data_IF_425516682915
#
_entry.id   IF_425516682915
#
_cell.length_a   1.000
_cell.length_b   1.000
_cell.length_c   1.000
_cell.angle_alpha   90.00
_cell.angle_beta   90.00
_cell.angle_gamma   90.00
#
_symmetry.space_group_name_H-M   'P 1'
#
loop_
_entity.id
_entity.type
_entity.pdbx_description
1 polymer ?
#
# COMPACT_ATOMS: atom_id res chain seq x y z
N UNK A 1 -40.78 -12.79 -28.64
CA UNK A 1 -40.30 -13.98 -28.26
C UNK A 1 -39.71 -13.31 -26.28
N UNK A 2 -39.68 -14.67 -25.43
CA UNK A 2 -39.64 -14.91 -24.49
C UNK A 2 -37.88 -14.11 -24.02
N UNK A 3 -38.20 -13.57 -22.48
CA UNK A 3 -37.00 -12.82 -21.70
C UNK A 3 -36.04 -14.10 -22.01
N UNK A 4 -35.61 -14.67 -22.10
CA UNK A 4 -34.33 -16.12 -22.38
C UNK A 4 -33.81 -16.18 -24.22
N UNK A 5 -34.85 -15.73 -24.68
CA UNK A 5 -34.62 -15.57 -26.27
C UNK A 5 -33.94 -14.26 -26.29
N UNK A 6 -34.53 -13.39 -25.63
CA UNK A 6 -34.53 -11.85 -26.16
C UNK A 6 -32.44 -11.45 -25.60
N UNK A 7 -33.25 -12.33 -24.19
CA UNK A 7 -31.45 -12.39 -23.36
C UNK A 7 -29.88 -12.88 -24.18
N UNK A 8 -30.28 -14.25 -24.72
CA UNK A 8 -29.38 -14.89 -25.51
C UNK A 8 -28.92 -14.43 -26.94
N UNK A 9 -29.80 -13.40 -27.45
CA UNK A 9 -30.08 -12.63 -29.16
C UNK A 9 -29.30 -11.45 -28.53
N UNK A 10 -29.66 -11.01 -27.58
CA UNK A 10 -28.56 -9.43 -27.04
C UNK A 10 -27.46 -9.91 -26.81
N UNK A 11 -26.46 -11.17 -26.12
CA UNK A 11 -25.85 -11.61 -25.33
C UNK A 11 -25.58 -11.15 -24.17
N UNK A 12 -26.89 -11.08 -23.25
CA UNK A 12 -27.12 -10.79 -21.65
C UNK A 12 -27.71 -11.76 -20.95
N UNK A 13 -28.10 -11.41 -20.02
CA UNK A 13 -28.74 -12.32 -19.24
C UNK A 13 -30.61 -11.76 -18.86
N UNK A 14 -31.21 -12.54 -18.34
CA UNK A 14 -32.67 -12.25 -18.17
C UNK A 14 -32.61 -11.66 -16.98
N UNK A 15 -31.86 -11.67 -15.92
CA UNK A 15 -31.93 -11.21 -14.78
C UNK A 15 -30.60 -9.58 -15.44
N UNK A 16 -30.51 -9.15 -16.30
CA UNK A 16 -29.89 -7.77 -16.47
C UNK A 16 -30.89 -7.23 -17.23
N UNK A 17 -31.79 -8.00 -18.02
CA UNK A 17 -33.65 -7.82 -18.63
C UNK A 17 -34.50 -6.78 -18.00
N UNK A 18 -34.17 -7.88 -16.58
CA UNK A 18 -35.75 -7.02 -15.74
C UNK A 18 -34.73 -6.40 -14.70
N UNK A 19 -33.42 -6.09 -14.53
CA UNK A 19 -32.49 -4.84 -14.19
C UNK A 19 -33.11 -3.47 -15.34
N UNK A 20 -32.50 -3.62 -16.12
CA UNK A 20 -33.06 -2.60 -17.11
C UNK A 20 -34.47 -2.36 -17.49
N UNK A 21 -35.54 -3.16 -17.44
CA UNK A 21 -36.73 -2.59 -16.63
C UNK A 21 -37.02 -1.88 -15.09
N UNK A 22 -36.42 -2.48 -14.30
CA UNK A 22 -36.49 -1.72 -13.23
C UNK A 22 -36.16 0.04 -13.15
N UNK A 23 -34.80 -0.24 -13.96
CA UNK A 23 -34.31 1.02 -14.36
C UNK A 23 -34.80 1.91 -15.59
N UNK A 24 -35.68 1.29 -15.54
CA UNK A 24 -36.63 2.05 -16.94
C UNK A 24 -35.96 2.02 -18.18
N UNK A 25 -34.91 1.80 -18.39
CA UNK A 25 -33.86 1.84 -19.62
C UNK A 25 -34.67 0.91 -20.60
N UNK A 26 -35.79 -0.11 -20.37
CA UNK A 26 -35.94 -1.39 -21.39
C UNK A 26 -37.75 -0.70 -20.94
N UNK A 27 -38.75 -0.73 -21.75
CA UNK A 27 -39.96 -0.69 -21.82
C UNK A 27 -40.50 -2.47 -21.13
N UNK A 28 -41.33 -2.48 -19.99
CA UNK A 28 -42.24 -3.70 -19.73
C UNK A 28 -42.77 -4.34 -21.22
N UNK A 29 -42.70 -5.39 -21.66
CA UNK A 29 -43.90 -5.77 -22.71
C UNK A 29 -45.24 -5.82 -22.14
N UNK A 30 -46.53 -6.24 -23.25
CA UNK A 30 -47.13 -6.78 -22.30
C UNK A 30 -47.62 -8.22 -21.99
N UNK A 31 -48.37 -8.16 -21.07
CA UNK A 31 -48.22 -10.23 -20.61
C UNK A 31 -49.20 -10.82 -22.21
N UNK A 32 -48.84 -11.50 -22.41
CA UNK A 32 -49.65 -12.75 -23.52
C UNK A 32 -49.68 -13.97 -23.49
N UNK A 33 -50.75 -14.83 -23.25
CA UNK A 33 -50.61 -15.94 -22.80
C UNK A 33 -49.77 -16.46 -21.26
N UNK A 34 -49.63 -15.69 -20.48
CA UNK A 34 -48.73 -16.00 -19.32
C UNK A 34 -47.58 -15.78 -19.32
N UNK A 35 -47.14 -15.07 -20.37
CA UNK A 35 -45.30 -14.38 -20.03
C UNK A 35 -45.42 -13.46 -20.74
N UNK A 36 -44.59 -12.40 -20.77
CA UNK A 36 -44.36 -11.36 -21.61
C UNK A 36 -43.48 -11.66 -22.56
N UNK A 37 -44.21 -10.85 -23.93
CA UNK A 37 -43.51 -10.99 -25.31
C UNK A 37 -42.96 -9.59 -25.17
N UNK A 38 -41.80 -10.14 -26.11
CA UNK A 38 -40.68 -8.63 -26.67
C UNK A 38 -40.78 -9.42 -28.41
N UNK A 39 -40.75 -7.54 -28.84
CA UNK A 39 -40.67 -7.30 -30.26
C UNK A 39 -39.69 -7.12 -30.40
N UNK A 40 -39.26 -6.94 -31.54
CA UNK A 40 -37.63 -6.28 -32.15
C UNK A 40 -37.33 -4.94 -31.42
N UNK A 41 -38.41 -4.49 -31.71
CA UNK A 41 -37.80 -2.91 -31.12
C UNK A 41 -37.41 -3.05 -29.64
N UNK A 42 -37.88 -3.86 -28.87
CA UNK A 42 -37.20 -4.07 -27.39
C UNK A 42 -35.82 -4.58 -27.58
N UNK A 43 -35.45 -5.91 -28.61
CA UNK A 43 -34.15 -6.04 -29.27
C UNK A 43 -33.26 -5.55 -29.58
N UNK A 44 -33.84 -4.24 -30.08
CA UNK A 44 -33.17 -2.82 -30.62
C UNK A 44 -32.31 -2.04 -29.74
N UNK A 45 -33.81 -1.91 -28.70
CA UNK A 45 -33.22 -1.06 -27.31
C UNK A 45 -32.35 -1.99 -26.61
N UNK A 46 -32.53 -3.29 -25.99
CA UNK A 46 -31.55 -3.81 -25.23
C UNK A 46 -30.42 -4.17 -26.23
N UNK A 47 -30.04 -4.01 -27.25
CA UNK A 47 -28.41 -4.24 -28.20
C UNK A 47 -28.19 -2.64 -27.79
N UNK A 48 -28.29 -1.98 -28.15
CA UNK A 48 -28.10 -0.59 -27.63
C UNK A 48 -27.56 0.05 -26.68
N UNK A 49 -28.55 -0.37 -25.33
CA UNK A 49 -28.27 -0.47 -24.05
C UNK A 49 -26.81 -1.23 -23.74
N UNK A 50 -26.67 -2.67 -24.35
CA UNK A 50 -25.79 -2.95 -24.15
C UNK A 50 -24.29 -2.52 -24.63
N UNK A 51 -24.23 -1.99 -25.84
CA UNK A 51 -23.56 -0.91 -26.89
C UNK A 51 -22.73 -0.12 -26.35
N UNK A 52 -23.65 0.74 -25.63
CA UNK A 52 -23.25 1.85 -24.04
C UNK A 52 -22.72 1.91 -23.40
N UNK A 53 -23.24 0.26 -22.56
CA UNK A 53 -22.36 -0.16 -21.14
C UNK A 53 -21.19 -0.82 -21.72
N UNK A 54 -21.19 -1.51 -23.02
CA UNK A 54 -19.57 -2.25 -23.45
C UNK A 54 -18.78 -0.93 -23.31
N UNK A 55 -18.94 0.02 -23.76
CA UNK A 55 -18.21 1.41 -24.39
C UNK A 55 -18.11 1.97 -22.71
N UNK A 56 -18.10 1.51 -21.65
CA UNK A 56 -17.82 2.30 -20.64
C UNK A 56 -18.83 2.85 -19.66
N UNK A 57 -19.94 3.18 -20.39
CA UNK A 57 -20.97 4.18 -19.49
C UNK A 57 -21.48 3.57 -18.76
N UNK A 58 -21.89 4.15 -17.72
CA UNK A 58 -22.84 3.79 -16.52
C UNK A 58 -24.23 3.77 -16.73
N UNK A 59 -24.93 2.76 -16.43
CA UNK A 59 -26.33 2.70 -16.74
C UNK A 59 -27.28 4.12 -16.83
N UNK A 60 -26.78 5.18 -15.61
CA UNK A 60 -27.74 6.07 -15.73
C UNK A 60 -27.20 7.06 -16.99
N UNK A 61 -25.87 7.03 -17.45
CA UNK A 61 -25.48 8.09 -18.25
C UNK A 61 -25.89 7.23 -20.12
N UNK A 62 -26.38 5.90 -19.85
CA UNK A 62 -27.12 5.40 -21.02
C UNK A 62 -28.23 5.90 -20.76
N UNK A 63 -29.30 5.91 -19.64
CA UNK A 63 -30.58 6.42 -19.42
C UNK A 63 -30.93 7.67 -20.09
N UNK A 64 -29.79 8.45 -19.52
CA UNK A 64 -29.98 10.15 -20.33
C UNK A 64 -29.82 10.39 -21.86
N UNK A 65 -28.68 9.56 -22.11
CA UNK A 65 -28.28 8.98 -23.71
C UNK A 65 -30.05 8.44 -24.62
N UNK A 66 -30.09 7.47 -23.91
CA UNK A 66 -31.65 7.00 -24.50
C UNK A 66 -32.63 7.87 -24.01
N UNK A 67 -32.54 8.57 -22.92
CA UNK A 67 -34.01 9.68 -22.98
C UNK A 67 -33.85 10.28 -24.20
N UNK A 68 -32.64 10.98 -24.81
CA UNK A 68 -32.69 12.12 -25.74
C UNK A 68 -32.29 11.84 -27.16
N UNK A 69 -32.79 10.77 -27.68
CA UNK A 69 -32.95 9.86 -28.84
C UNK A 69 -34.26 10.91 -29.71
N UNK A 70 -33.53 11.14 -30.77
CA UNK A 70 -34.17 11.91 -31.89
C UNK A 70 -35.28 11.37 -32.41
N UNK A 71 -35.67 10.08 -31.79
CA UNK A 71 -37.07 9.20 -32.88
C UNK A 71 -38.41 9.42 -31.86
N UNK A 72 -38.23 10.60 -31.15
CA UNK A 72 -39.29 11.34 -30.75
C UNK A 72 -39.77 12.53 -31.68
N UNK A 73 -41.08 12.71 -31.84
CA UNK A 73 -41.12 13.27 -32.96
C UNK A 73 -41.76 15.04 -32.02
N UNK A 74 -39.96 15.43 -32.12
CA UNK A 74 -40.06 17.17 -31.55
C UNK A 74 -39.19 18.12 -32.58
N UNK A 75 -39.42 19.30 -32.87
CA UNK A 75 -39.16 19.91 -33.76
C UNK A 75 -37.85 20.63 -33.64
N UNK A 76 -37.05 20.74 -34.15
CA UNK A 76 -35.64 21.05 -34.16
C UNK A 76 -35.14 22.52 -34.13
N UNK A 77 -34.94 22.82 -32.94
CA UNK A 77 -34.10 24.13 -32.70
C UNK A 77 -33.71 24.19 -30.99
N UNK A 78 -32.25 24.25 -31.02
CA UNK A 78 -31.76 24.47 -29.51
C UNK A 78 -31.60 23.33 -28.79
N UNK A 79 -32.68 22.55 -28.23
CA UNK A 79 -32.78 21.50 -27.24
C UNK A 79 -31.41 20.49 -27.69
N UNK A 80 -31.57 20.19 -29.10
CA UNK A 80 -30.49 19.24 -29.91
C UNK A 80 -29.33 19.10 -29.90
N UNK A 81 -28.76 20.51 -29.84
CA UNK A 81 -27.59 20.96 -29.89
C UNK A 81 -27.10 20.71 -28.24
N UNK A 82 -27.46 21.28 -27.48
CA UNK A 82 -27.21 20.99 -26.20
C UNK A 82 -27.18 19.74 -25.57
N UNK A 83 -27.74 18.93 -25.53
CA UNK A 83 -28.02 17.43 -25.95
C UNK A 83 -26.75 16.70 -26.38
N UNK A 84 -26.56 16.83 -27.51
CA UNK A 84 -25.32 16.61 -28.60
C UNK A 84 -24.24 16.67 -27.49
N UNK A 85 -23.76 18.40 -27.40
CA UNK A 85 -23.15 18.58 -26.21
C UNK A 85 -22.70 18.11 -24.77
N UNK A 86 -23.78 17.55 -24.23
CA UNK A 86 -23.64 16.70 -23.01
C UNK A 86 -23.42 15.50 -23.40
N UNK A 87 -24.36 14.73 -24.21
CA UNK A 87 -23.30 13.04 -24.70
C UNK A 87 -22.06 13.82 -25.37
N UNK A 88 -21.59 14.26 -25.84
CA UNK A 88 -20.29 13.89 -25.88
C UNK A 88 -19.19 14.40 -25.10
N UNK A 89 -19.77 15.61 -23.99
CA UNK A 89 -19.04 15.49 -22.52
C UNK A 89 -19.04 14.15 -22.17
N UNK A 90 -19.89 13.67 -21.48
CA UNK A 90 -19.92 12.38 -20.73
C UNK A 90 -19.18 11.13 -21.41
N UNK A 91 -19.19 10.68 -23.23
CA UNK A 91 -18.64 10.16 -23.76
C UNK A 91 -16.92 10.69 -23.29
N UNK A 92 -16.60 11.68 -23.35
CA UNK A 92 -15.24 12.52 -23.41
C UNK A 92 -14.44 11.69 -21.68
N UNK A 93 -15.63 12.16 -20.74
CA UNK A 93 -15.54 11.78 -19.58
C UNK A 93 -15.10 10.51 -18.97
N UNK A 94 -15.99 9.41 -19.80
CA UNK A 94 -15.45 7.84 -20.00
C UNK A 94 -14.18 7.68 -20.28
N UNK A 95 -14.08 8.20 -22.06
CA UNK A 95 -13.16 8.17 -22.55
C UNK A 95 -11.41 8.42 -21.39
N UNK A 96 -11.78 9.34 -20.90
CA UNK A 96 -10.63 9.95 -19.70
C UNK A 96 -10.44 9.34 -18.71
N UNK A 97 -11.54 8.50 -17.99
CA UNK A 97 -11.59 7.35 -16.79
C UNK A 97 -10.75 6.34 -17.66
N UNK A 98 -11.17 5.80 -18.86
CA UNK A 98 -10.56 4.61 -19.13
C UNK A 98 -8.91 4.54 -19.55
N UNK A 99 -8.48 6.02 -19.98
CA UNK A 99 -7.27 6.26 -20.13
C UNK A 99 -6.51 6.26 -18.88
N UNK A 100 -7.30 6.85 -17.87
CA UNK A 100 -6.69 7.29 -16.41
C UNK A 100 -6.54 5.65 -15.97
N UNK A 101 -7.33 4.77 -15.98
CA UNK A 101 -7.12 3.28 -15.68
C UNK A 101 -6.32 2.42 -16.35
N UNK A 102 -6.21 2.50 -17.72
CA UNK A 102 -5.14 2.09 -18.62
C UNK A 102 -3.65 2.43 -18.20
N UNK A 103 -3.03 4.24 -17.93
CA UNK A 103 -2.20 4.52 -17.11
C UNK A 103 -1.41 3.75 -16.06
N UNK A 104 -3.01 3.25 -14.81
CA UNK A 104 -2.29 2.46 -13.64
C UNK A 104 -1.85 1.19 -14.01
N UNK A 105 -2.70 0.59 -15.05
CA UNK A 105 -2.16 -0.49 -15.30
C UNK A 105 -0.61 -0.61 -15.86
N UNK A 106 -0.20 0.23 -16.68
CA UNK A 106 0.91 0.38 -17.63
C UNK A 106 1.77 0.44 -16.34
N UNK A 107 1.29 0.97 -15.57
CA UNK A 107 2.37 1.78 -14.36
C UNK A 107 2.37 -0.11 -13.37
N UNK A 108 1.59 -0.77 -12.96
CA UNK A 108 1.41 -1.88 -12.81
C UNK A 108 2.18 -3.07 -13.56
N UNK A 109 1.95 -3.30 -14.83
CA UNK A 109 3.34 -4.12 -15.33
C UNK A 109 4.24 -3.96 -15.33
N UNK A 110 5.00 -2.59 -15.50
CA UNK A 110 6.05 -1.81 -15.19
C UNK A 110 7.01 -2.66 -14.18
N UNK A 111 5.98 -2.32 -13.28
CA UNK A 111 6.46 -2.86 -11.73
C UNK A 111 6.73 -4.50 -11.03
N UNK A 112 5.72 -4.93 -12.37
CA UNK A 112 6.11 -6.62 -12.41
C UNK A 112 6.95 -6.71 -13.36
N UNK A 113 7.33 -6.33 -14.28
CA UNK A 113 8.64 -6.42 -15.14
C UNK A 113 10.03 -6.10 -14.04
N UNK A 114 9.73 -4.92 -13.43
CA UNK A 114 10.95 -4.83 -12.22
C UNK A 114 11.53 -5.91 -11.74
N UNK A 115 10.18 -6.57 -10.89
CA UNK A 115 10.46 -7.76 -10.29
C UNK A 115 11.23 -8.56 -10.97
N UNK A 116 10.33 -9.23 -12.33
CA UNK A 116 10.91 -10.03 -13.00
C UNK A 116 12.21 -9.90 -13.53
N UNK A 117 12.82 -9.18 -13.71
CA UNK A 117 14.17 -8.60 -13.94
C UNK A 117 15.10 -8.91 -12.57
N UNK A 118 14.46 -8.22 -11.23
CA UNK A 118 15.10 -8.82 -10.13
C UNK A 118 15.30 -10.11 -10.02
N UNK A 119 14.37 -10.76 -10.35
CA UNK A 119 14.51 -12.12 -10.09
C UNK A 119 15.38 -13.08 -11.03
N UNK A 120 15.32 -13.02 -12.43
CA UNK A 120 16.28 -13.15 -13.53
C UNK A 120 18.04 -12.82 -12.93
N UNK A 121 17.95 -11.85 -12.11
CA UNK A 121 19.27 -11.15 -11.94
C UNK A 121 19.62 -12.53 -10.36
N UNK A 122 18.67 -13.06 -9.90
CA UNK A 122 19.24 -14.02 -9.01
C UNK A 122 18.94 -13.34 -7.61
N UNK A 123 18.29 -12.51 -7.57
CA UNK A 123 17.67 -11.16 -6.22
C UNK A 123 16.86 -12.18 -5.98
N UNK A 124 16.72 -12.34 -4.46
CA UNK A 124 14.88 -12.71 -3.65
C UNK A 124 13.61 -11.80 -3.33
N UNK A 125 12.55 -12.00 -3.98
CA UNK A 125 11.69 -11.05 -3.96
C UNK A 125 11.31 -10.89 -2.73
N UNK A 126 12.08 -10.98 -1.47
CA UNK A 126 12.10 -10.75 -0.34
C UNK A 126 11.92 -9.01 0.14
N UNK A 127 10.86 -8.74 0.71
CA UNK A 127 10.56 -7.29 1.20
C UNK A 127 12.14 -6.79 1.75
N UNK A 128 12.61 -7.35 2.24
CA UNK A 128 13.70 -7.40 3.05
C UNK A 128 15.26 -7.60 1.91
N UNK A 129 15.97 -6.56 2.22
CA UNK A 129 17.73 -7.37 1.47
C UNK A 129 18.17 -8.39 2.09
N UNK A 130 18.60 -9.28 0.97
CA UNK A 130 19.33 -10.29 1.57
C UNK A 130 20.61 -10.39 2.77
N UNK A 131 21.28 -9.12 2.38
CA UNK A 131 22.64 -8.98 4.05
C UNK A 131 21.46 -8.32 5.18
N UNK A 132 20.70 -7.96 5.17
CA UNK A 132 20.19 -7.76 6.43
C UNK A 132 19.59 -8.97 7.17
N UNK A 133 18.78 -9.91 6.30
CA UNK A 133 18.58 -11.27 6.41
C UNK A 133 19.68 -11.93 7.57
N UNK A 134 20.96 -12.20 5.79
CA UNK A 134 22.01 -12.90 7.11
C UNK A 134 22.58 -12.12 8.38
N UNK A 135 22.37 -11.13 8.51
CA UNK A 135 22.85 -10.45 9.61
C UNK A 135 21.72 -10.47 11.05
N UNK A 136 20.37 -10.55 10.58
CA UNK A 136 19.91 -11.26 11.96
C UNK A 136 19.78 -13.06 11.65
N UNK A 137 19.80 -13.49 10.66
CA UNK A 137 20.92 -14.70 10.91
C UNK A 137 22.16 -15.23 11.83
N UNK A 138 22.79 -14.32 11.83
CA UNK A 138 24.17 -14.17 12.48
C UNK A 138 23.79 -13.66 14.06
N UNK A 139 22.67 -12.71 13.98
CA UNK A 139 22.59 -12.45 15.23
C UNK A 139 21.70 -13.92 16.10
N UNK A 140 20.78 -14.05 15.40
CA UNK A 140 20.20 -15.09 16.03
C UNK A 140 21.11 -16.71 16.10
N UNK A 141 21.95 -16.67 15.57
CA UNK A 141 23.05 -18.41 16.08
C UNK A 141 24.06 -17.90 16.95
N UNK A 142 24.06 -16.51 17.13
CA UNK A 142 24.69 -16.16 18.71
C UNK A 142 24.50 -15.91 19.79
N UNK A 143 22.95 -15.50 19.85
CA UNK A 143 22.00 -16.07 20.89
C UNK A 143 21.83 -17.24 20.83
N UNK A 144 22.18 -18.12 19.92
CA UNK A 144 21.80 -19.34 20.54
C UNK A 144 22.88 -20.21 21.44
N UNK A 145 23.77 -19.75 20.84
CA UNK A 145 25.38 -19.96 21.10
C UNK A 145 25.67 -20.14 22.67
N UNK A 146 25.16 -18.72 22.96
CA UNK A 146 24.58 -17.70 24.42
C UNK A 146 23.26 -18.82 25.23
N UNK A 147 22.98 -19.93 24.83
CA UNK A 147 21.87 -20.45 25.64
C UNK A 147 20.58 -19.88 25.89
N UNK A 148 20.28 -18.66 24.90
CA UNK A 148 19.37 -17.21 25.50
C UNK A 148 18.26 -17.90 23.81
N UNK A 149 17.49 -17.00 24.73
CA UNK A 149 15.91 -17.43 23.65
C UNK A 149 15.70 -16.30 22.55
N UNK A 150 16.11 -16.66 21.30
CA UNK A 150 16.08 -16.21 20.21
C UNK A 150 14.96 -15.72 19.89
N UNK A 151 13.49 -16.19 20.38
CA UNK A 151 12.07 -15.24 20.24
C UNK A 151 11.78 -13.91 20.02
N UNK A 152 12.57 -13.08 20.76
CA UNK A 152 12.22 -11.47 20.58
C UNK A 152 13.02 -11.03 18.93
N UNK A 153 13.91 -11.94 18.44
CA UNK A 153 14.27 -11.61 16.81
C UNK A 153 13.47 -11.89 15.77
N UNK A 154 12.13 -12.73 16.20
CA UNK A 154 11.13 -12.91 15.22
C UNK A 154 10.43 -11.41 15.48
N UNK A 155 9.71 -11.10 16.57
CA UNK A 155 9.04 -9.62 16.37
C UNK A 155 10.20 -8.89 15.79
N UNK A 156 11.56 -8.51 15.70
CA UNK A 156 12.40 -7.62 14.69
C UNK A 156 11.84 -7.93 13.69
N UNK A 157 12.20 -9.02 13.20
CA UNK A 157 12.20 -9.40 11.48
C UNK A 157 10.43 -8.92 11.47
N UNK A 158 9.60 -9.33 12.18
CA UNK A 158 8.50 -8.94 11.52
C UNK A 158 7.94 -7.91 11.20
N UNK A 159 8.81 -6.83 12.26
CA UNK A 159 8.69 -5.51 11.91
C UNK A 159 9.56 -4.72 10.92
N UNK A 160 10.60 -5.47 10.69
CA UNK A 160 11.43 -5.16 9.26
C UNK A 160 10.53 -5.85 8.43
N UNK A 161 10.09 -6.81 8.18
CA UNK A 161 9.07 -7.49 7.22
C UNK A 161 7.86 -6.50 6.43
N UNK A 162 7.53 -5.93 7.56
CA UNK A 162 6.06 -4.93 7.34
C UNK A 162 7.00 -3.53 6.67
N UNK A 163 8.34 -3.00 7.64
CA UNK A 163 8.70 -1.81 7.15
C UNK A 163 9.38 -2.28 5.84
N UNK A 164 9.94 -3.46 4.93
CA UNK A 164 10.17 -3.72 3.68
C UNK A 164 9.80 -4.01 2.83
N UNK A 165 8.23 -4.82 3.18
CA UNK A 165 6.61 -4.35 2.26
C UNK A 165 6.09 -3.03 2.06
N UNK A 166 6.43 -2.13 3.16
CA UNK A 166 6.35 -0.46 2.12
C UNK A 166 6.72 0.04 1.57
N UNK A 167 8.50 -0.46 1.61
CA UNK A 167 9.20 0.19 0.70
C UNK A 167 10.53 1.03 1.62
N UNK A 168 9.98 0.79 3.20
CA UNK A 168 10.70 1.97 4.11
C UNK A 168 11.67 1.19 4.26
N UNK A 169 12.89 0.28 4.43
CA UNK A 169 13.97 -0.20 4.07
C UNK A 169 14.87 0.15 3.45
N UNK A 170 15.54 1.45 3.73
CA UNK A 170 16.66 1.88 2.99
C UNK A 170 17.84 1.21 2.23
N UNK A 171 17.98 1.64 1.36
CA UNK A 171 19.53 0.76 0.55
C UNK A 171 20.85 0.80 1.49
N UNK A 172 20.77 1.91 2.24
CA UNK A 172 21.91 2.34 2.53
C UNK A 172 22.14 1.37 4.02
N UNK A 173 20.69 0.86 4.69
CA UNK A 173 21.13 -0.06 5.33
C UNK A 173 21.89 -1.28 4.97
N UNK A 174 22.20 -1.79 3.95
CA UNK A 174 22.87 -2.90 2.93
C UNK A 174 24.67 -2.69 3.89
N UNK A 175 25.10 -1.71 3.33
CA UNK A 175 26.38 -1.45 3.52
C UNK A 175 26.70 -1.28 4.66
N UNK A 176 25.72 -0.52 5.53
CA UNK A 176 25.94 -0.52 6.97
C UNK A 176 26.18 -1.86 7.68
N UNK A 177 24.91 -2.85 7.74
CA UNK A 177 25.00 -4.39 8.22
C UNK A 177 26.00 -5.47 7.27
N UNK A 178 26.58 -5.15 6.69
CA UNK A 178 28.07 -5.36 6.24
C UNK A 178 29.16 -4.93 6.39
N UNK A 179 29.35 -3.58 6.91
CA UNK A 179 30.82 -3.06 7.79
C UNK A 179 30.90 -3.59 9.07
N UNK A 180 29.74 -4.35 10.04
CA UNK A 180 29.90 -4.92 10.93
C UNK A 180 30.58 -6.05 11.08
N UNK A 181 31.72 -6.37 11.88
CA UNK A 181 32.62 -7.39 12.13
C UNK A 181 32.03 -8.51 12.55
N UNK A 182 32.53 -9.61 13.38
CA UNK A 182 32.30 -10.78 14.03
C UNK A 182 32.46 -10.28 15.90
N UNK A 183 32.78 -9.43 16.05
CA UNK A 183 32.95 -8.56 17.67
C UNK A 183 32.00 -7.75 17.65
N UNK A 184 31.57 -6.91 16.70
CA UNK A 184 30.23 -6.27 16.58
C UNK A 184 28.67 -7.05 16.58
N UNK A 185 28.85 -7.91 15.78
CA UNK A 185 27.89 -8.86 15.84
C UNK A 185 27.69 -9.71 16.90
N UNK A 186 28.72 -10.02 17.87
CA UNK A 186 28.67 -10.37 19.25
C UNK A 186 27.68 -9.42 19.92
N UNK A 187 28.78 -8.10 19.71
CA UNK A 187 28.14 -6.95 20.81
C UNK A 187 26.01 -6.85 20.77
N UNK A 188 25.92 -6.84 18.81
CA UNK A 188 24.75 -7.00 18.73
C UNK A 188 23.79 -7.96 19.44
N UNK A 189 24.29 -9.25 19.25
CA UNK A 189 23.50 -10.37 20.15
C UNK A 189 23.55 -10.08 21.54
N UNK A 190 24.37 -9.65 22.30
CA UNK A 190 24.45 -9.00 23.62
C UNK A 190 23.62 -7.97 23.85
N UNK A 191 23.61 -7.00 23.19
CA UNK A 191 22.34 -5.70 23.39
C UNK A 191 21.14 -6.81 23.05
N UNK A 192 20.55 -7.74 21.38
CA UNK A 192 19.38 -8.14 21.69
C UNK A 192 18.99 -9.38 23.21
N UNK A 193 19.90 -9.54 23.67
CA UNK A 193 19.48 -10.14 25.10
C UNK A 193 19.62 -9.06 26.15
N UNK A 194 19.93 -8.39 25.92
CA UNK A 194 19.35 -7.30 27.28
C UNK A 194 18.62 -6.93 27.41
N UNK A 195 18.28 -6.60 25.97
CA UNK A 195 16.33 -5.87 25.39
C UNK A 195 15.73 -6.89 25.89
N UNK A 196 15.71 -8.26 25.71
CA UNK A 196 14.90 -9.36 25.86
C UNK A 196 14.70 -9.56 27.17
N UNK A 197 16.14 -9.18 28.24
CA UNK A 197 15.87 -9.22 29.67
C UNK A 197 15.07 -8.09 30.20
N UNK A 198 14.58 -7.04 29.25
CA UNK A 198 14.21 -5.43 30.27
C UNK A 198 12.77 -5.96 31.10
N UNK A 199 12.00 -6.72 30.71
CA UNK A 199 10.71 -7.23 31.59
C UNK A 199 11.10 -7.65 32.54
N UNK A 200 12.02 -8.50 32.96
CA UNK A 200 12.11 -9.23 34.01
C UNK A 200 12.69 -8.00 35.41
N UNK A 201 13.25 -6.76 34.79
CA UNK A 201 13.62 -5.93 35.87
C UNK A 201 12.53 -5.04 36.15
N UNK A 202 12.75 -4.55 37.64
CA UNK A 202 11.75 -3.43 37.94
C UNK A 202 12.34 -1.97 38.79
N UNK A 203 11.47 -1.01 38.71
CA UNK A 203 11.99 0.01 39.02
C UNK A 203 12.81 1.01 38.68
N UNK A 204 13.98 1.18 39.17
CA UNK A 204 15.16 2.44 39.25
C UNK A 204 15.78 1.11 38.00
N UNK A 205 16.49 0.16 38.37
CA UNK A 205 17.02 -1.00 38.04
C UNK A 205 16.44 -1.46 36.09
N UNK A 206 15.45 -1.53 35.79
CA UNK A 206 15.00 -1.57 34.80
C UNK A 206 15.38 -0.26 33.88
N UNK A 207 14.91 0.95 34.65
CA UNK A 207 15.38 1.86 33.57
C UNK A 207 16.90 2.04 33.53
N UNK A 208 17.60 2.08 34.61
CA UNK A 208 19.12 2.35 34.10
C UNK A 208 19.37 0.95 33.09
N UNK A 209 19.45 -0.39 33.17
CA UNK A 209 19.48 -1.09 31.87
C UNK A 209 18.97 -0.60 30.11
N UNK A 210 17.87 -0.34 30.73
CA UNK A 210 17.59 0.76 29.63
C UNK A 210 18.46 1.78 28.77
N UNK A 211 18.25 2.56 29.50
CA UNK A 211 19.11 3.76 29.29
C UNK A 211 20.88 3.01 28.94
N UNK A 212 21.47 2.60 29.60
CA UNK A 212 22.68 2.07 29.42
C UNK A 212 22.69 0.91 28.14
N UNK A 213 21.73 0.44 27.61
CA UNK A 213 21.88 -0.52 26.42
C UNK A 213 21.10 0.60 25.34
N UNK A 214 20.60 1.53 25.19
CA UNK A 214 20.13 2.66 24.35
C UNK A 214 21.63 3.48 23.95
N UNK A 215 22.55 3.91 25.21
CA UNK A 215 23.78 4.35 24.91
C UNK A 215 24.36 3.67 24.21
N UNK A 216 24.63 2.04 24.01
CA UNK A 216 25.58 1.32 23.57
C UNK A 216 25.24 1.19 22.02
N UNK A 217 23.90 1.30 21.94
CA UNK A 217 23.35 1.40 20.64
C UNK A 217 23.65 2.10 20.09
N UNK A 218 23.77 3.18 20.21
CA UNK A 218 24.11 4.71 19.45
C UNK A 218 25.63 4.56 19.17
N UNK A 219 26.32 4.12 20.26
CA UNK A 219 27.72 4.13 20.38
C UNK A 219 28.04 3.11 19.78
N UNK A 220 27.74 1.76 18.86
CA UNK A 220 28.13 1.20 17.92
C UNK A 220 27.50 1.39 16.84
N UNK A 221 26.69 2.48 16.48
CA UNK A 221 26.39 3.25 15.10
C UNK A 221 27.06 4.14 15.13
N UNK A 222 27.67 5.18 15.93
CA UNK A 222 28.83 5.89 15.93
C UNK A 222 30.15 5.91 15.30
N UNK A 223 30.48 4.51 15.57
CA UNK A 223 31.56 3.60 15.05
C UNK A 223 31.79 3.69 13.73
N UNK A 224 30.28 3.46 12.86
CA UNK A 224 30.17 3.69 11.46
C UNK A 224 29.31 4.99 11.08
N UNK A 225 29.68 5.81 11.65
CA UNK A 225 29.30 7.05 11.28
C UNK A 225 28.18 7.70 9.99
N UNK A 226 29.80 7.50 9.20
CA UNK A 226 29.31 7.88 7.88
C UNK A 226 28.17 7.16 7.26
N UNK A 227 28.23 5.58 7.54
CA UNK A 227 27.02 4.87 7.13
C UNK A 227 25.97 5.01 7.95
N UNK A 228 26.11 5.18 9.25
CA UNK A 228 24.79 5.45 10.22
C UNK A 228 24.28 6.92 9.47
N UNK A 229 24.94 7.86 9.05
CA UNK A 229 24.62 9.13 8.42
C UNK A 229 23.70 8.71 6.95
N UNK A 230 24.49 7.71 6.00
CA UNK A 230 23.51 7.64 4.58
C UNK A 230 22.64 7.00 5.15
N UNK A 231 22.27 5.99 6.02
CA UNK A 231 21.03 5.27 6.34
C UNK A 231 19.89 6.25 7.07
N UNK A 232 20.23 7.29 7.81
CA UNK A 232 19.51 8.29 8.11
C UNK A 232 18.70 9.65 6.77
N UNK A 233 20.14 9.71 5.83
CA UNK A 233 19.64 10.53 4.98
C UNK A 233 18.66 9.60 4.13
N UNK A 234 19.36 8.39 3.98
CA UNK A 234 17.99 7.94 2.89
C UNK A 234 16.44 7.57 3.49
N UNK A 235 16.06 8.08 4.66
CA UNK A 235 14.90 7.41 5.19
C UNK A 235 14.32 9.00 4.60
N UNK A 236 12.81 8.21 4.22
CA UNK A 236 12.08 9.51 4.01
C UNK A 236 11.86 10.66 4.67
N UNK A 237 11.95 11.97 4.29
CA UNK A 237 11.60 13.10 5.10
C UNK A 237 10.59 13.73 5.04
N UNK A 238 9.87 14.77 5.31
CA UNK A 238 8.59 15.96 5.41
C UNK A 238 7.63 14.59 6.17
N UNK A 239 6.35 14.55 5.27
CA UNK A 239 5.39 14.10 5.34
C UNK A 239 5.33 12.75 5.88
N UNK A 240 6.39 12.28 4.30
CA UNK A 240 6.34 10.48 4.52
C UNK A 240 6.99 9.96 5.68
N UNK A 241 8.42 10.58 6.27
CA UNK A 241 9.12 10.71 7.32
C UNK A 241 8.05 10.91 8.29
N UNK A 242 7.51 11.32 8.79
CA UNK A 242 6.48 12.05 9.99
C UNK A 242 5.64 10.40 10.27
N UNK A 243 5.13 9.54 9.04
CA UNK A 243 4.21 8.46 8.82
C UNK A 243 5.10 7.67 9.24
N UNK A 244 6.16 7.63 8.66
CA UNK A 244 7.26 6.43 9.00
C UNK A 244 7.65 6.22 10.40
N UNK A 245 7.75 7.88 10.87
CA UNK A 245 7.94 7.22 12.29
C UNK A 245 7.12 6.72 13.58
N UNK A 246 5.74 7.81 12.86
CA UNK A 246 4.46 7.09 13.67
C UNK A 246 4.04 6.07 13.84
N UNK A 247 3.95 5.35 12.65
CA UNK A 247 4.21 3.64 12.11
C UNK A 247 5.28 2.70 12.85
N UNK A 248 6.57 2.98 12.89
CA UNK A 248 8.00 2.41 13.87
C UNK A 248 7.06 2.66 15.26
N UNK A 249 6.95 4.03 15.56
CA UNK A 249 6.31 3.84 17.13
C UNK A 249 5.20 3.05 17.29
N UNK A 250 3.93 2.66 16.81
CA UNK A 250 3.03 2.24 16.82
C UNK A 250 3.93 0.52 16.88
N UNK A 251 4.33 0.08 15.86
CA UNK A 251 5.01 -0.87 15.85
C UNK A 251 5.53 -1.55 16.95
N UNK A 252 6.55 -0.97 17.24
CA UNK A 252 7.58 -0.86 18.30
C UNK A 252 6.64 -1.39 19.87
N UNK A 253 5.14 -0.41 19.82
CA UNK A 253 4.57 -0.14 21.09
C UNK A 253 3.97 -1.69 20.81
N UNK A 254 3.38 -1.72 20.17
CA UNK A 254 2.61 -2.88 19.88
C UNK A 254 3.26 -4.42 19.92
N UNK A 255 5.12 -4.32 19.55
CA UNK A 255 5.62 -5.30 19.64
C UNK A 255 6.22 -5.67 21.16
N UNK A 256 6.84 -4.33 21.55
CA UNK A 256 7.35 -4.78 23.10
C UNK A 256 6.53 -3.43 24.17
N UNK A 257 5.51 -4.10 24.43
CA UNK A 257 4.71 -3.20 25.33
C UNK A 257 4.96 -3.07 26.31
N UNK A 258 6.12 -3.80 27.34
CA UNK A 258 6.74 -3.38 28.63
C UNK A 258 7.47 -1.72 28.79
N UNK A 259 7.07 -1.83 29.87
CA UNK A 259 7.59 -0.11 30.10
C UNK A 259 9.20 -0.10 30.04
N UNK A 260 10.42 -1.10 30.24
CA UNK A 260 11.60 -0.88 30.23
C UNK A 260 11.85 -0.65 28.76
N UNK A 261 11.16 -1.84 28.13
CA UNK A 261 11.21 -1.93 26.53
C UNK A 261 11.55 -0.06 26.22
N UNK A 262 9.72 0.34 26.81
CA UNK A 262 9.46 1.17 25.99
C UNK A 262 10.16 2.26 26.44
N UNK A 263 11.08 2.62 27.80
CA UNK A 263 12.06 3.60 28.34
C UNK A 263 13.53 3.56 27.33
N UNK A 264 13.60 2.34 26.86
CA UNK A 264 14.79 1.98 26.23
C UNK A 264 14.43 3.03 24.49
N UNK A 265 13.56 2.85 24.16
CA UNK A 265 13.22 3.14 23.13
C UNK A 265 12.95 5.15 23.01
N UNK A 266 12.33 5.05 24.09
CA UNK A 266 12.30 6.96 24.64
C UNK A 266 14.02 7.43 24.85
N UNK A 267 14.75 6.41 25.30
CA UNK A 267 16.03 7.28 25.78
C UNK A 267 17.20 6.81 24.40
N UNK A 268 17.26 5.57 23.57
CA UNK A 268 17.30 5.57 21.93
C UNK A 268 16.94 7.13 20.83
N UNK A 269 16.21 7.50 20.98
CA UNK A 269 15.48 8.86 20.03
C UNK A 269 15.57 9.84 20.89
N UNK A 270 16.06 10.16 22.40
CA UNK A 270 16.43 11.29 22.87
C UNK A 270 18.06 11.56 22.29
N UNK A 271 18.28 10.22 22.75
CA UNK A 271 20.16 10.03 22.41
C UNK A 271 20.10 10.86 20.68
N UNK A 272 19.37 9.94 19.89
CA UNK A 272 19.82 10.63 18.19
C UNK A 272 19.40 12.02 18.04
N UNK A 273 18.13 12.36 18.89
CA UNK A 273 17.79 13.92 18.88
C UNK A 273 18.76 14.59 19.51
N UNK A 274 19.93 14.48 19.88
CA UNK A 274 20.86 15.36 21.05
C UNK A 274 22.27 15.07 20.93
N UNK A 275 22.33 13.98 19.90
CA UNK A 275 23.63 13.40 19.36
C UNK A 275 24.75 14.62 18.70
N UNK A 276 25.75 14.93 18.71
CA UNK A 276 26.22 16.07 17.93
C UNK A 276 26.29 15.96 16.52
N UNK A 277 26.49 14.66 15.99
CA UNK A 277 26.92 13.86 14.92
C UNK A 277 25.56 13.10 13.75
N UNK A 278 24.34 12.70 14.62
CA UNK A 278 23.66 12.69 13.93
C UNK A 278 22.27 13.17 14.16
N UNK A 279 21.65 14.38 15.27
CA UNK A 279 20.29 14.87 15.23
C UNK A 279 19.84 15.68 14.05
N UNK A 280 21.31 15.96 13.39
CA UNK A 280 20.52 17.02 12.15
C UNK A 280 20.02 16.07 11.18
N UNK A 281 20.58 15.18 10.85
CA UNK A 281 20.01 14.42 10.08
C UNK A 281 18.66 13.56 10.35
N UNK A 282 19.00 13.12 11.87
CA UNK A 282 17.99 12.58 11.98
C UNK A 282 16.48 13.25 12.27
N UNK A 283 16.62 14.44 12.63
CA UNK A 283 15.37 15.86 12.17
C UNK A 283 14.67 15.68 11.12
N UNK A 284 15.85 15.78 10.38
CA UNK A 284 15.49 15.74 9.03
C UNK A 284 14.38 15.07 8.65
N UNK A 285 14.94 13.55 9.08
CA UNK A 285 14.36 12.64 8.75
C UNK A 285 12.92 12.24 9.41
N UNK A 286 12.36 12.33 10.73
CA UNK A 286 11.48 12.45 11.59
C UNK A 286 10.61 14.08 11.06
N UNK A 287 10.64 14.32 10.16
CA UNK A 287 10.16 15.78 9.32
C UNK A 287 10.18 17.29 10.66
N UNK A 288 10.80 17.14 11.43
CA UNK A 288 11.44 18.25 12.27
C UNK A 288 12.22 19.06 11.60
N UNK A 289 11.67 20.07 11.03
CA UNK A 289 12.59 21.21 9.92
C UNK A 289 12.78 22.30 10.77
N UNK A 290 14.21 22.45 11.68
CA UNK A 290 14.55 23.71 12.38
C UNK A 290 13.89 25.10 11.51
N UNK A 291 13.87 25.41 10.78
CA UNK A 291 13.66 26.36 9.42
C UNK A 291 12.48 27.00 9.18
N UNK A 292 11.30 26.36 10.51
CA UNK A 292 10.14 26.77 10.29
C UNK A 292 9.66 27.49 11.89
#
# INVERSE_FOLDING_TARGET
MRVTQIADLAGTTPRAVRHYHRLGLLSVPPTVRGGREYGVEHLARLLRIRWLADGGLSLRQVAEILASDPASDEPPVSPAEARRRRVLHDLRAARGTIEAQRRSLDEQAQRVDELIARVEAGQALAPVPVALTRFYDAIEARVRDLEEDPEILRTERQILQVLGSLGMVPDSAVPFVEALDEKEIELCAQQVIGFSRLPRLHGEEARQAAHALAERTVELSLRHKDLALAVLDDLPGGVAGRTLWHLTRVLFASGYPDPAQQAFAARLLALLLTSPDLAATFRRSVGEDPGR
#
